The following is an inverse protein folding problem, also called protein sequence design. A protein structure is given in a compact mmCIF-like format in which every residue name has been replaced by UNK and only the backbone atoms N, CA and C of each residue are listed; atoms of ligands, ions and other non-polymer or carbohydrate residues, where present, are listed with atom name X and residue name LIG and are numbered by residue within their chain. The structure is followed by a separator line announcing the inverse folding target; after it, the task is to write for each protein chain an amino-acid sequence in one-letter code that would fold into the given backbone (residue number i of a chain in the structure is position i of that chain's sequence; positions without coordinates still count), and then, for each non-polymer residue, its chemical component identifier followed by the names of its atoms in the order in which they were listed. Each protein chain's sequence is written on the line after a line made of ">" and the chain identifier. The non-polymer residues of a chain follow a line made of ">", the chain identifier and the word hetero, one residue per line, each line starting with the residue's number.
data_IF_784863973213
#
_entry.id   IF_784863973213
#
_cell.length_a   1.000
_cell.length_b   1.000
_cell.length_c   1.000
_cell.angle_alpha   90.00
_cell.angle_beta   90.00
_cell.angle_gamma   90.00
#
_symmetry.space_group_name_H-M   'P 1'
#
loop_
_entity.id
_entity.type
_entity.pdbx_description
1 polymer ?
#
# COMPACT_ATOMS: atom_id res chain seq x y z
N UNK A 1 -15.18 1.29 -2.96
CA UNK A 1 -14.54 1.47 -3.74
C UNK A 1 -15.20 2.85 -4.94
N UNK A 2 -15.92 2.46 -5.75
CA UNK A 2 -16.43 3.32 -6.82
C UNK A 2 -17.11 4.85 -5.72
N UNK A 3 -17.86 4.54 -4.83
CA UNK A 3 -17.99 5.60 -3.79
C UNK A 3 -17.04 6.71 -3.57
N UNK A 4 -15.61 6.10 -3.02
CA UNK A 4 -14.83 6.80 -2.70
C UNK A 4 -13.75 7.62 -3.94
N UNK A 5 -13.98 6.75 -5.18
CA UNK A 5 -13.39 7.89 -6.13
C UNK A 5 -14.72 9.20 -7.00
N UNK A 6 -15.58 8.86 -6.37
CA UNK A 6 -17.06 9.92 -6.40
C UNK A 6 -16.66 11.12 -5.83
N UNK A 7 -16.38 11.10 -4.54
CA UNK A 7 -16.33 11.99 -3.33
C UNK A 7 -14.88 12.31 -3.92
N UNK A 8 -14.10 12.24 -3.94
CA UNK A 8 -12.40 12.32 -4.39
C UNK A 8 -12.77 13.52 -5.25
N UNK A 9 -13.33 13.01 -6.29
CA UNK A 9 -13.77 13.93 -8.08
C UNK A 9 -14.17 15.28 -7.45
N UNK A 10 -15.56 15.00 -6.22
CA UNK A 10 -16.46 15.94 -5.79
C UNK A 10 -15.50 16.87 -5.22
N UNK A 11 -14.45 16.61 -4.43
CA UNK A 11 -13.86 17.19 -3.52
C UNK A 11 -12.57 17.66 -3.99
N UNK A 12 -11.53 17.02 -4.76
CA UNK A 12 -10.26 17.72 -5.45
C UNK A 12 -11.22 18.50 -7.27
N UNK A 13 -12.00 19.05 -6.97
CA UNK A 13 -12.08 20.11 -8.33
C UNK A 13 -12.18 18.86 -9.52
N UNK A 14 -12.78 17.53 -9.74
CA UNK A 14 -12.82 16.96 -10.81
C UNK A 14 -11.40 15.77 -10.96
N UNK A 15 -10.42 16.15 -10.54
CA UNK A 15 -9.12 15.31 -10.67
C UNK A 15 -9.54 13.48 -10.44
N UNK A 16 -8.81 12.78 -11.38
CA UNK A 16 -9.06 11.98 -10.99
C UNK A 16 -7.78 11.36 -9.87
N UNK A 17 -8.47 10.37 -9.00
CA UNK A 17 -7.49 9.90 -7.76
C UNK A 17 -6.70 9.08 -8.08
N UNK A 18 -7.15 8.15 -9.13
CA UNK A 18 -6.24 7.40 -9.95
C UNK A 18 -4.66 7.75 -10.00
N UNK A 19 -5.23 9.30 -11.33
CA UNK A 19 -4.09 9.99 -12.00
C UNK A 19 -3.33 10.29 -10.93
N UNK A 20 -3.60 10.67 -9.84
CA UNK A 20 -3.18 11.55 -8.66
C UNK A 20 -2.08 10.09 -8.01
N UNK A 21 -2.78 9.32 -7.31
CA UNK A 21 -1.55 8.43 -7.52
C UNK A 21 -0.68 8.16 -7.97
N UNK A 22 -1.37 7.78 -9.58
CA UNK A 22 -0.27 7.38 -10.05
C UNK A 22 1.01 8.58 -10.29
N UNK A 23 0.94 9.83 -10.66
CA UNK A 23 2.03 10.89 -10.46
C UNK A 23 2.75 11.26 -9.42
N UNK A 24 2.22 10.92 -8.12
CA UNK A 24 2.98 10.94 -6.89
C UNK A 24 3.97 9.83 -6.82
N UNK A 25 3.62 8.32 -7.23
CA UNK A 25 4.52 7.61 -7.26
C UNK A 25 5.27 7.18 -8.59
N UNK A 26 5.00 7.83 -9.53
CA UNK A 26 6.19 8.33 -10.72
C UNK A 26 6.71 9.00 -9.96
N UNK A 27 6.48 10.31 -9.65
CA UNK A 27 7.98 11.20 -9.00
C UNK A 27 8.64 10.58 -7.82
N UNK A 28 7.73 9.72 -7.36
CA UNK A 28 8.89 8.76 -6.38
C UNK A 28 9.84 7.95 -6.46
N UNK A 29 9.39 7.09 -7.46
CA UNK A 29 9.97 5.85 -8.18
C UNK A 29 10.08 5.26 -9.36
N UNK A 30 9.86 6.50 -10.13
CA UNK A 30 9.56 6.18 -11.86
C UNK A 30 9.03 5.04 -12.07
N UNK A 31 7.78 4.90 -12.21
CA UNK A 31 7.02 3.88 -12.64
C UNK A 31 6.78 3.18 -14.01
N UNK A 32 7.66 3.33 -14.81
CA UNK A 32 8.04 2.76 -16.01
C UNK A 32 9.05 1.97 -16.00
N UNK A 33 10.05 2.54 -14.64
CA UNK A 33 11.31 1.72 -14.55
C UNK A 33 11.32 0.81 -13.00
N UNK A 34 9.94 0.34 -12.92
CA UNK A 34 9.20 -0.29 -11.66
C UNK A 34 9.15 -2.03 -12.03
N UNK A 35 9.24 -2.66 -11.26
CA UNK A 35 8.82 -4.29 -11.26
C UNK A 35 7.37 -3.90 -10.19
N UNK A 36 6.15 -4.57 -10.47
CA UNK A 36 5.47 -4.32 -9.16
C UNK A 36 5.18 -5.48 -9.02
N UNK A 37 4.84 -5.97 -7.67
CA UNK A 37 4.64 -7.03 -6.65
C UNK A 37 3.38 -6.69 -6.06
N UNK A 38 2.58 -8.08 -6.11
CA UNK A 38 1.65 -7.88 -4.82
C UNK A 38 1.55 -8.85 -3.76
N UNK A 39 1.35 -8.46 -2.34
CA UNK A 39 1.38 -9.47 -1.28
C UNK A 39 0.05 -9.95 -1.56
N UNK A 40 -0.14 -11.19 -1.54
CA UNK A 40 -1.35 -12.25 -1.46
C UNK A 40 -1.23 -13.42 -0.23
N UNK A 41 -0.92 -13.20 0.45
CA UNK A 41 -0.97 -14.41 1.49
C UNK A 41 -2.38 -15.04 1.77
N UNK A 42 -1.36 -16.25 2.34
CA UNK A 42 -2.78 -17.12 2.52
C UNK A 42 -3.46 -16.92 3.84
N UNK A 43 -4.62 -17.28 3.77
CA UNK A 43 -5.43 -17.09 4.95
C UNK A 43 -5.02 -17.48 6.12
N UNK A 44 -4.42 -18.29 6.70
CA UNK A 44 -3.85 -18.91 7.84
C UNK A 44 -2.45 -18.46 8.22
N UNK A 45 -1.80 -17.45 7.42
CA UNK A 45 -0.49 -17.01 7.58
C UNK A 45 0.15 -15.54 7.41
N UNK A 46 -1.28 -15.09 7.40
CA UNK A 46 -1.05 -13.24 6.98
C UNK A 46 -0.95 -12.68 8.57
N UNK A 47 -0.15 -12.13 9.29
CA UNK A 47 -0.15 -11.09 10.08
C UNK A 47 -0.42 -9.97 9.89
N UNK A 48 -0.88 -9.69 8.70
CA UNK A 48 -0.81 -8.11 8.14
C UNK A 48 -2.21 -8.60 7.64
N UNK A 49 -3.13 -8.85 8.02
CA UNK A 49 -4.70 -9.58 7.49
C UNK A 49 -5.55 -8.90 8.80
N UNK A 50 -5.30 -7.41 8.45
CA UNK A 50 -6.31 -6.54 8.83
C UNK A 50 -7.75 -7.14 9.41
N UNK A 51 -8.21 -7.55 10.88
CA UNK A 51 -9.62 -8.09 11.17
C UNK A 51 -10.27 -7.49 11.22
N UNK A 52 -11.37 -8.26 10.46
CA UNK A 52 -12.27 -7.20 10.20
C UNK A 52 -12.81 -6.77 8.73
N UNK A 53 -11.34 -6.61 8.01
CA UNK A 53 -11.29 -6.20 6.58
C UNK A 53 -12.02 -6.83 5.42
N UNK A 54 -13.25 -6.33 4.82
CA UNK A 54 -14.04 -7.13 3.78
C UNK A 54 -13.10 -7.37 2.37
N UNK A 55 -12.38 -6.77 2.07
CA UNK A 55 -11.20 -6.71 1.27
C UNK A 55 -9.59 -5.87 1.40
N UNK A 56 -8.47 -6.37 1.08
CA UNK A 56 -7.42 -5.81 1.53
C UNK A 56 -6.34 -6.01 0.18
N UNK A 57 -5.65 -5.31 0.18
CA UNK A 57 -4.90 -5.26 -1.16
C UNK A 57 -3.41 -4.39 -0.92
N UNK A 58 -2.15 -5.23 -1.01
CA UNK A 58 -0.94 -4.75 -0.59
C UNK A 58 0.10 -5.10 -2.14
N UNK A 59 0.39 -4.03 -2.55
CA UNK A 59 1.44 -3.34 -3.73
C UNK A 59 2.48 -2.81 -3.54
N UNK A 60 3.46 -3.59 -3.72
CA UNK A 60 5.15 -3.06 -4.40
C UNK A 60 5.47 -2.74 -5.19
N UNK A 61 6.11 -1.21 -5.29
CA UNK A 61 6.73 -1.16 -6.71
C UNK A 61 8.08 -0.59 -6.07
N UNK A 62 8.87 -1.52 -6.67
CA UNK A 62 10.40 -1.78 -6.74
C UNK A 62 11.08 -1.59 -7.87
N UNK A 63 11.53 0.03 -7.46
CA UNK A 63 13.10 0.19 -8.87
C UNK A 63 14.31 -0.36 -7.94
N UNK A 64 14.87 -1.24 -9.10
CA UNK A 64 15.74 -1.50 -9.40
C UNK A 64 17.26 -0.20 -8.95
N UNK A 65 17.47 0.71 -10.10
CA UNK A 65 17.98 1.41 -10.48
C UNK A 65 18.37 2.57 -9.60
N UNK A 66 17.30 2.93 -8.88
CA UNK A 66 17.05 3.75 -7.35
C UNK A 66 16.97 3.03 -6.39
N UNK A 67 17.67 1.79 -5.92
CA UNK A 67 16.94 0.94 -5.12
C UNK A 67 16.08 1.00 -3.82
N UNK A 68 14.56 1.29 -4.86
CA UNK A 68 13.76 2.00 -3.83
C UNK A 68 12.52 1.37 -3.54
N UNK A 69 11.86 1.06 -2.91
CA UNK A 69 10.98 0.69 -3.11
C UNK A 69 9.80 0.79 -1.98
N UNK A 70 8.48 1.42 -2.96
CA UNK A 70 7.15 1.91 -2.46
C UNK A 70 6.37 0.59 -1.80
N UNK A 71 5.63 0.37 -0.83
CA UNK A 71 4.33 -0.34 -0.55
C UNK A 71 2.91 0.69 -0.28
N UNK A 72 2.25 0.09 -1.46
CA UNK A 72 1.04 1.43 -1.45
C UNK A 72 0.01 -0.13 -0.84
N UNK A 73 -0.95 -0.37 0.21
CA UNK A 73 -1.57 -0.61 0.85
C UNK A 73 -2.85 0.28 0.84
N UNK A 74 -4.30 -0.52 0.53
CA UNK A 74 -5.75 -0.13 0.98
C UNK A 74 -6.44 -1.26 1.27
N UNK A 75 -7.37 -0.83 2.24
CA UNK A 75 -8.19 -1.66 2.53
C UNK A 75 -9.98 -1.18 2.26
N UNK A 76 -10.69 -2.01 2.90
CA UNK A 76 -12.00 -1.85 3.25
C UNK A 76 -12.47 -2.26 4.57
N UNK A 77 -12.65 -1.80 5.93
CA UNK A 77 -12.68 -2.02 6.93
C UNK A 77 -14.30 -2.12 6.59
N UNK A 78 -14.57 -3.51 7.82
CA UNK A 78 -16.18 -2.85 8.32
C UNK A 78 -16.34 -2.33 9.76
N UNK A 79 -17.34 -0.99 9.90
CA UNK A 79 -17.26 -0.24 10.89
C UNK A 79 -18.13 -0.94 11.64
N UNK A 80 -18.78 -2.72 12.04
CA UNK A 80 -19.08 -2.99 12.43
C UNK A 80 -18.15 -3.75 12.96
N UNK A 81 -16.63 -4.15 13.10
CA UNK A 81 -15.65 -4.42 13.81
C UNK A 81 -14.32 -3.31 14.39
N UNK A 82 -14.48 -2.32 13.33
CA UNK A 82 -13.77 -0.96 14.00
C UNK A 82 -13.51 -0.74 14.95
N UNK A 83 -14.76 -0.45 16.00
CA UNK A 83 -14.89 -0.14 16.86
C UNK A 83 -13.55 -0.50 17.98
N UNK A 84 -13.18 -1.71 17.43
CA UNK A 84 -12.13 -2.75 18.50
C UNK A 84 -10.47 -2.90 18.14
N UNK A 85 -10.49 -1.76 17.16
CA UNK A 85 -9.31 -2.61 16.19
C UNK A 85 -8.44 -1.04 15.87
N UNK A 86 -7.75 -0.69 16.67
CA UNK A 86 -6.74 0.47 16.64
C UNK A 86 -5.95 -0.04 16.13
N UNK A 87 -5.71 0.98 14.98
CA UNK A 87 -5.13 0.85 13.83
C UNK A 87 -3.36 1.44 14.32
N UNK A 88 -2.80 0.45 15.47
CA UNK A 88 -1.69 0.57 15.87
C UNK A 88 -0.84 0.17 16.09
N UNK A 89 -0.31 -1.16 14.75
CA UNK A 89 0.42 -2.11 14.33
C UNK A 89 1.07 -2.05 13.16
N UNK A 90 1.62 -0.88 12.77
CA UNK A 90 2.48 -0.45 11.72
C UNK A 90 3.52 -0.11 12.75
N UNK A 91 4.20 -0.86 13.13
CA UNK A 91 4.91 -0.65 14.18
C UNK A 91 5.85 -1.59 12.96
N UNK A 92 6.50 -0.71 12.18
CA UNK A 92 7.62 -0.79 11.43
C UNK A 92 8.72 -1.32 12.24
N UNK A 93 8.96 -2.61 13.25
CA UNK A 93 10.19 -2.76 13.32
C UNK A 93 11.07 -3.38 12.61
N UNK A 94 11.98 -2.09 12.93
CA UNK A 94 13.25 -1.21 12.18
C UNK A 94 14.20 -2.54 12.20
N UNK A 95 13.84 -3.88 11.28
CA UNK A 95 15.08 -4.81 10.79
C UNK A 95 15.66 -4.21 10.08
N UNK A 96 16.57 -3.59 10.34
CA UNK A 96 17.44 -2.54 9.81
C UNK A 96 18.87 -3.36 9.19
N UNK A 97 18.48 -4.49 9.16
CA UNK A 97 19.65 -5.70 8.87
C UNK A 97 19.30 -6.87 7.28
N UNK A 98 18.59 -6.29 6.65
CA UNK A 98 18.39 -7.03 5.51
C UNK A 98 19.32 -6.69 4.21
N UNK A 99 19.81 -5.64 4.02
CA UNK A 99 20.61 -4.94 2.97
C UNK A 99 22.44 -5.28 3.51
N UNK A 100 22.36 -5.56 4.52
CA UNK A 100 24.04 -5.72 5.00
C UNK A 100 24.66 -6.81 4.00
N UNK A 101 24.14 -7.50 2.98
CA UNK A 101 24.67 -8.61 2.43
C UNK A 101 24.75 -8.70 1.18
N UNK A 102 24.39 -7.68 0.64
CA UNK A 102 24.79 -7.18 -0.61
C UNK A 102 26.40 -7.01 -1.54
N UNK A 103 27.41 -7.45 -0.51
CA UNK A 103 28.69 -7.55 -0.80
C UNK A 103 29.04 -7.81 -2.34
N UNK A 104 29.54 -6.78 -2.77
CA UNK A 104 30.71 -6.16 -3.77
C UNK A 104 30.43 -5.82 -5.17
#
# INVERSE_FOLDING_TARGET
>A
MWLIIQEWVETNGGSSLLETVYKALDEVVKLSDCEIYSYNPDYDADPFLENGAIWSFSFFFYNRKLKRVVGFHFCCLSNLVADGFHMDSLSYEEDGEIFDDMDL
#
